data_IF_740670121324
#
_entry.id   IF_740670121324
#
_cell.length_a   1.000
_cell.length_b   1.000
_cell.length_c   1.000
_cell.angle_alpha   90.00
_cell.angle_beta   90.00
_cell.angle_gamma   90.00
#
_symmetry.space_group_name_H-M   'P 1'
#
loop_
_entity.id
_entity.type
_entity.pdbx_description
1 polymer ?
#
# COMPACT_ATOMS: atom_id res chain seq x y z
N UNK A 1 -11.41 -21.74 -12.78
CA UNK A 1 -12.28 -20.75 -13.81
C UNK A 1 -11.44 -19.51 -13.99
N UNK A 2 -9.95 -19.58 -14.94
CA UNK A 2 -8.84 -19.13 -15.13
C UNK A 2 -9.68 -17.62 -15.40
N UNK A 3 -9.20 -16.36 -14.45
CA UNK A 3 -9.53 -14.94 -14.42
C UNK A 3 -8.36 -14.43 -15.49
N UNK A 4 -8.29 -14.67 -16.51
CA UNK A 4 -7.73 -13.58 -17.62
C UNK A 4 -8.25 -12.64 -17.94
N UNK A 5 -8.56 -11.21 -16.65
CA UNK A 5 -8.63 -9.80 -17.53
C UNK A 5 -7.73 -9.52 -18.23
N UNK A 6 -7.78 -8.20 -18.93
CA UNK A 6 -6.70 -8.07 -20.11
C UNK A 6 -5.88 -7.27 -19.85
N UNK A 7 -6.14 -6.67 -18.31
CA UNK A 7 -4.83 -6.25 -18.01
C UNK A 7 -3.64 -7.82 -17.31
N UNK A 8 -4.15 -8.37 -17.10
CA UNK A 8 -3.09 -9.71 -16.57
C UNK A 8 -2.51 -10.71 -18.05
N UNK A 9 -3.01 -10.06 -19.38
CA UNK A 9 -2.32 -10.35 -20.59
C UNK A 9 -1.74 -9.81 -20.98
N UNK A 10 -1.94 -8.49 -20.63
CA UNK A 10 -1.13 -6.93 -20.77
C UNK A 10 0.08 -7.01 -19.90
N UNK A 11 0.36 -7.27 -18.92
CA UNK A 11 1.34 -6.89 -18.15
C UNK A 11 1.48 -8.20 -17.07
N UNK A 12 3.40 -8.02 -16.70
CA UNK A 12 2.99 -8.95 -15.88
C UNK A 12 2.81 -8.17 -14.41
N UNK A 13 2.60 -8.81 -13.39
CA UNK A 13 1.63 -8.55 -11.98
C UNK A 13 2.69 -8.93 -10.96
N UNK A 14 2.78 -8.31 -10.19
CA UNK A 14 3.76 -7.71 -9.02
C UNK A 14 2.95 -7.74 -7.56
N UNK A 15 2.23 -8.74 -7.20
CA UNK A 15 1.33 -8.96 -6.47
C UNK A 15 1.53 -8.99 -4.76
N UNK A 16 1.49 -8.45 -3.95
CA UNK A 16 0.96 -9.14 -2.50
C UNK A 16 -0.35 -8.92 -1.67
N UNK A 17 -0.62 -9.54 -0.75
CA UNK A 17 -2.05 -9.93 -0.61
C UNK A 17 -1.98 -8.56 0.69
N UNK A 18 -2.96 -7.93 1.01
CA UNK A 18 -3.39 -7.50 2.31
C UNK A 18 -4.54 -8.53 3.11
N UNK A 19 -5.32 -7.97 4.41
CA UNK A 19 -6.17 -8.66 5.32
C UNK A 19 -7.16 -9.65 4.46
N UNK A 20 -7.91 -9.17 3.74
CA UNK A 20 -8.81 -10.08 2.85
C UNK A 20 -8.79 -10.68 2.55
N UNK A 21 -7.36 -11.26 1.61
CA UNK A 21 -7.10 -12.71 1.43
C UNK A 21 -7.39 -13.72 2.47
N UNK A 22 -7.06 -13.54 4.04
CA UNK A 22 -7.37 -14.61 4.79
C UNK A 22 -8.80 -13.55 5.86
N UNK A 23 -8.92 -12.21 6.37
CA UNK A 23 -9.78 -12.32 6.91
C UNK A 23 -9.31 -10.57 7.45
N UNK A 24 -10.48 -9.64 7.90
CA UNK A 24 -10.53 -8.45 8.49
C UNK A 24 -9.61 -8.05 9.21
N UNK A 25 -8.95 -7.22 9.25
CA UNK A 25 -7.53 -6.56 10.13
C UNK A 25 -6.57 -7.80 10.74
N UNK A 26 -5.79 -8.74 9.54
CA UNK A 26 -5.37 -10.29 9.93
C UNK A 26 -4.20 -9.27 10.60
N UNK A 27 -3.72 -9.81 11.64
CA UNK A 27 -2.39 -10.46 12.39
C UNK A 27 -1.74 -12.01 11.94
N UNK A 28 -0.52 -11.99 13.16
CA UNK A 28 0.11 -13.22 12.69
C UNK A 28 -0.67 -14.18 12.84
N UNK A 29 -1.69 -13.99 14.72
CA UNK A 29 -2.26 -14.80 15.69
C UNK A 29 -3.65 -15.09 15.28
N UNK A 30 -3.95 -13.97 14.19
CA UNK A 30 -5.67 -13.98 14.61
C UNK A 30 -6.19 -12.54 13.92
N UNK A 31 -7.34 -12.26 13.99
CA UNK A 31 -8.09 -11.21 13.23
C UNK A 31 -9.33 -11.03 13.88
N UNK A 32 -9.53 -9.79 13.57
CA UNK A 32 -10.84 -8.90 14.08
C UNK A 32 -11.70 -9.76 13.50
N UNK A 33 -12.11 -10.13 12.69
CA UNK A 33 -13.53 -11.07 12.44
C UNK A 33 -13.31 -12.31 11.97
N UNK A 34 -12.21 -13.16 12.91
CA UNK A 34 -12.21 -14.60 12.83
C UNK A 34 -12.73 -15.18 14.06
N UNK A 35 -13.96 -16.16 14.23
CA UNK A 35 -14.35 -16.41 14.87
C UNK A 35 -13.99 -18.42 14.83
N UNK A 36 -13.31 -18.79 15.61
CA UNK A 36 -12.81 -20.04 15.54
C UNK A 36 -14.09 -21.23 15.51
N UNK A 37 -15.52 -21.12 16.42
CA UNK A 37 -16.42 -21.60 16.28
C UNK A 37 -16.97 -21.98 14.81
N UNK A 38 -16.83 -21.04 14.10
CA UNK A 38 -17.64 -20.63 12.92
C UNK A 38 -16.26 -21.04 11.90
N UNK A 39 -15.39 -20.83 12.04
CA UNK A 39 -13.82 -21.00 10.94
C UNK A 39 -13.30 -21.55 11.09
N UNK A 40 -12.96 -22.23 12.13
CA UNK A 40 -11.77 -23.37 12.15
C UNK A 40 -10.92 -23.18 12.92
N UNK A 41 -9.74 -23.43 13.10
CA UNK A 41 -8.51 -23.09 13.86
C UNK A 41 -7.89 -21.79 12.63
N UNK A 42 -7.26 -20.51 13.35
CA UNK A 42 -6.73 -19.59 12.88
C UNK A 42 -5.66 -20.16 11.86
N UNK A 43 -5.14 -20.74 12.31
CA UNK A 43 -3.97 -21.93 11.27
C UNK A 43 -4.39 -22.89 9.62
N UNK A 44 -5.40 -23.37 10.13
CA UNK A 44 -5.58 -23.56 9.24
C UNK A 44 -6.85 -22.72 7.80
N UNK A 45 -7.21 -21.35 8.71
CA UNK A 45 -7.67 -20.30 7.79
C UNK A 45 -6.33 -20.13 7.27
N UNK A 46 -5.25 -19.83 7.62
CA UNK A 46 -3.99 -19.09 7.13
C UNK A 46 -4.07 -19.99 5.98
N UNK A 47 -3.69 -21.15 6.37
CA UNK A 47 -3.04 -22.10 5.62
C UNK A 47 -3.99 -22.82 3.99
N UNK A 48 -5.06 -22.43 4.05
CA UNK A 48 -6.21 -22.48 3.34
C UNK A 48 -6.05 -21.05 2.39
N UNK A 49 -6.25 -19.86 2.66
CA UNK A 49 -5.63 -18.63 2.19
C UNK A 49 -4.47 -18.74 1.45
N UNK A 50 -3.20 -18.98 2.15
CA UNK A 50 -2.07 -18.81 1.51
C UNK A 50 -2.13 -19.96 0.22
N UNK A 51 -2.71 -20.83 0.20
CA UNK A 51 -2.37 -22.31 -0.95
C UNK A 51 -3.28 -21.35 -1.71
N UNK A 52 -4.42 -21.13 -1.53
CA UNK A 52 -5.48 -20.76 -2.69
C UNK A 52 -4.51 -19.68 -3.19
N UNK A 53 -3.77 -18.19 -2.34
CA UNK A 53 -3.01 -17.35 -2.99
C UNK A 53 -1.99 -17.63 -3.84
N UNK A 54 -0.68 -18.40 -3.30
CA UNK A 54 -0.28 -19.01 -4.28
C UNK A 54 -0.08 -19.84 -5.59
N UNK A 55 -1.50 -20.60 -5.55
CA UNK A 55 -2.59 -21.57 -6.25
C UNK A 55 -3.12 -20.67 -7.45
N UNK A 56 -3.64 -19.50 -7.58
CA UNK A 56 -4.21 -18.55 -8.06
C UNK A 56 -3.43 -18.01 -8.79
N UNK A 57 -2.44 -17.26 -8.26
CA UNK A 57 -1.37 -16.00 -9.15
C UNK A 57 -0.38 -16.28 -9.02
N UNK A 58 0.24 -15.86 -10.51
CA UNK A 58 1.57 -15.78 -11.06
C UNK A 58 2.78 -15.60 -10.17
N UNK A 59 2.64 -16.51 -9.14
CA UNK A 59 4.05 -16.21 -8.00
C UNK A 59 4.91 -16.82 -8.09
N UNK A 60 5.89 -16.62 -7.77
CA UNK A 60 7.07 -17.34 -7.40
C UNK A 60 7.01 -17.68 -6.22
N UNK A 61 6.91 -18.48 -5.44
CA UNK A 61 7.04 -18.75 -4.18
C UNK A 61 8.32 -18.46 -3.42
N UNK A 62 8.65 -17.50 -2.59
CA UNK A 62 9.91 -17.36 -2.01
C UNK A 62 10.66 -18.29 -0.85
N UNK A 63 9.79 -18.50 0.19
CA UNK A 63 9.94 -20.16 0.85
C UNK A 63 8.93 -20.90 0.58
N UNK A 64 9.25 -22.46 0.06
CA UNK A 64 8.19 -23.37 0.03
C UNK A 64 8.30 -23.71 1.29
N UNK A 65 8.60 -23.81 2.46
CA UNK A 65 8.63 -24.26 4.03
C UNK A 65 7.32 -23.83 4.51
N UNK A 66 7.32 -22.00 4.13
CA UNK A 66 6.10 -20.56 5.05
C UNK A 66 5.91 -19.66 3.53
N UNK A 67 4.58 -20.44 3.07
CA UNK A 67 3.91 -19.57 2.22
C UNK A 67 3.51 -18.06 2.47
N UNK A 68 3.59 -17.99 4.42
CA UNK A 68 3.39 -16.36 4.29
C UNK A 68 4.28 -15.71 4.00
N UNK A 69 5.67 -16.35 3.31
CA UNK A 69 7.06 -15.66 3.28
C UNK A 69 6.92 -15.17 2.07
N UNK A 70 6.08 -14.20 1.69
CA UNK A 70 5.94 -13.48 0.39
C UNK A 70 7.02 -12.49 -0.33
N UNK A 71 7.27 -11.45 1.04
CA UNK A 71 7.97 -10.32 0.50
C UNK A 71 8.93 -10.97 -0.32
N UNK A 72 9.39 -9.69 -1.04
CA UNK A 72 10.36 -10.27 -2.38
C UNK A 72 10.87 -8.46 -2.74
N UNK A 73 11.85 -8.91 -3.99
CA UNK A 73 12.68 -7.65 -4.10
C UNK A 73 13.22 -7.85 -5.63
N UNK A 74 13.00 -7.03 -6.37
CA UNK A 74 12.71 -6.87 -7.96
C UNK A 74 14.11 -5.71 -8.75
N UNK A 75 14.82 -5.70 -9.38
CA UNK A 75 15.88 -4.83 -9.56
C UNK A 75 15.28 -4.19 -11.34
N UNK A 76 15.10 -2.89 -11.02
CA UNK A 76 14.95 -2.31 -12.46
C UNK A 76 15.98 -1.46 -13.41
N UNK A 77 17.32 -2.35 -13.62
CA UNK A 77 18.27 -1.87 -14.00
C UNK A 77 19.32 -0.96 -12.66
N UNK A 78 19.47 -0.13 -12.31
CA UNK A 78 20.28 1.24 -11.69
C UNK A 78 19.31 2.30 -11.63
N UNK A 79 18.07 1.90 -12.23
CA UNK A 79 17.00 3.45 -11.87
C UNK A 79 16.68 2.78 -10.47
N UNK A 80 15.68 1.85 -10.22
CA UNK A 80 14.81 1.73 -9.31
C UNK A 80 14.95 0.31 -8.69
N UNK A 81 14.82 -0.10 -7.26
CA UNK A 81 14.54 -1.34 -6.70
C UNK A 81 13.34 -1.00 -6.54
N UNK A 82 12.49 -2.73 -6.53
CA UNK A 82 10.82 -2.77 -5.98
C UNK A 82 11.32 -3.84 -4.43
N UNK A 83 10.71 -3.23 -3.42
CA UNK A 83 10.76 -3.70 -2.43
C UNK A 83 9.42 -4.47 -1.74
N UNK A 84 8.75 -5.32 -2.31
CA UNK A 84 7.34 -6.11 -1.94
C UNK A 84 7.30 -6.68 -0.25
N UNK A 85 6.57 -5.60 0.84
CA UNK A 85 6.42 -6.05 1.99
C UNK A 85 5.35 -6.73 2.04
N UNK A 86 5.29 -7.50 3.60
CA UNK A 86 4.57 -8.29 3.83
C UNK A 86 3.90 -7.97 5.37
N UNK A 87 3.01 -7.29 5.55
CA UNK A 87 2.17 -6.57 6.81
C UNK A 87 0.91 -7.01 7.30
N UNK A 88 0.63 -8.16 7.25
CA UNK A 88 -0.17 -8.98 8.05
C UNK A 88 -0.18 -9.84 8.59
N UNK A 89 0.88 -11.20 7.58
CA UNK A 89 0.17 -12.66 8.34
C UNK A 89 1.52 -13.91 8.92
N UNK A 90 2.89 -12.73 8.41
CA UNK A 90 4.17 -12.64 9.04
C UNK A 90 4.31 -12.86 10.25
N UNK A 91 4.67 -11.43 10.47
CA UNK A 91 5.26 -10.45 11.58
C UNK A 91 4.54 -10.08 12.48
N UNK A 92 3.41 -9.12 11.73
CA UNK A 92 2.73 -7.95 12.41
C UNK A 92 1.92 -8.67 13.86
N UNK A 93 1.97 -7.70 14.49
CA UNK A 93 1.54 -7.68 15.70
C UNK A 93 -0.18 -7.36 16.12
N UNK A 94 -0.92 -7.44 16.80
CA UNK A 94 -2.40 -7.18 17.07
C UNK A 94 -2.00 -5.85 17.14
N UNK A 95 -3.16 -5.38 15.89
CA UNK A 95 -3.70 -3.89 16.12
C UNK A 95 -3.82 -3.36 17.38
N UNK A 96 -3.01 -1.55 17.18
CA UNK A 96 -4.14 -1.05 18.70
C UNK A 96 -5.14 -0.60 19.01
N UNK A 97 -5.82 -0.84 18.77
CA UNK A 97 -7.17 -0.95 19.15
C UNK A 97 -8.12 -0.23 20.64
N UNK A 98 -7.09 -0.07 21.67
CA UNK A 98 -7.82 0.09 22.82
C UNK A 98 -6.89 1.42 23.03
N UNK A 99 -7.64 2.60 24.20
CA UNK A 99 -6.06 3.66 24.23
C UNK A 99 -5.01 3.17 25.19
N UNK A 100 -5.67 1.81 26.15
CA UNK A 100 -4.37 1.26 26.75
C UNK A 100 -3.35 0.76 25.91
N UNK A 101 -3.32 0.07 24.53
CA UNK A 101 -2.24 -0.09 23.64
C UNK A 101 -1.87 0.85 22.35
N UNK A 102 -3.01 2.16 22.28
CA UNK A 102 -2.28 3.26 21.50
C UNK A 102 -1.34 4.35 22.32
N UNK A 103 -1.21 3.53 23.85
CA UNK A 103 -0.05 3.90 24.90
C UNK A 103 0.95 3.36 23.96
N UNK A 104 1.43 1.86 23.39
CA UNK A 104 2.21 1.02 23.31
C UNK A 104 2.62 1.23 22.01
N UNK A 105 2.15 2.37 20.81
CA UNK A 105 3.01 2.14 19.45
C UNK A 105 4.32 2.43 19.74
N UNK A 106 5.34 2.92 20.20
CA UNK A 106 5.99 3.02 20.65
C UNK A 106 7.24 2.12 21.21
N UNK A 107 6.31 1.01 21.93
CA UNK A 107 6.88 0.31 22.08
C UNK A 107 8.16 -0.76 21.28
N UNK A 108 9.31 -0.70 21.35
CA UNK A 108 10.48 -1.18 20.66
C UNK A 108 10.21 -2.83 20.26
N UNK A 109 9.77 -3.30 21.01
CA UNK A 109 9.14 -4.90 20.77
C UNK A 109 8.36 -5.02 20.03
N UNK A 110 6.91 -3.79 19.59
CA UNK A 110 6.45 -3.70 18.59
C UNK A 110 6.56 -4.05 16.79
N UNK A 111 5.81 -4.69 16.33
CA UNK A 111 6.64 -5.18 14.71
C UNK A 111 5.38 -5.26 14.03
N UNK A 112 5.33 -4.43 12.63
CA UNK A 112 4.06 -4.58 11.75
C UNK A 112 5.06 -5.25 10.51
N UNK A 113 6.19 -5.56 10.49
CA UNK A 113 6.94 -6.41 9.64
C UNK A 113 7.49 -7.55 10.29
N UNK A 114 7.65 -7.90 10.98
CA UNK A 114 8.56 -8.59 11.86
C UNK A 114 10.24 -8.46 12.13
N UNK A 115 10.90 -8.74 12.84
CA UNK A 115 12.23 -8.68 13.42
C UNK A 115 13.23 -9.34 11.93
N UNK A 116 12.80 -10.92 11.18
CA UNK A 116 13.00 -11.34 10.56
C UNK A 116 13.43 -10.63 9.18
N UNK A 117 12.14 -9.94 8.56
CA UNK A 117 11.73 -8.99 7.61
C UNK A 117 12.18 -7.57 7.88
N UNK A 118 12.64 -7.29 8.65
CA UNK A 118 12.89 -6.17 9.06
C UNK A 118 14.52 -6.07 8.95
N UNK A 119 15.44 -7.27 9.17
CA UNK A 119 16.59 -7.49 8.92
C UNK A 119 16.97 -7.57 7.23
N UNK A 120 15.96 -8.65 6.48
CA UNK A 120 15.83 -8.49 5.25
C UNK A 120 16.23 -7.08 4.93
N UNK A 121 15.01 -6.51 4.64
CA UNK A 121 15.19 -5.10 4.40
C UNK A 121 16.38 -4.45 4.64
N UNK A 122 17.32 -4.37 5.79
CA UNK A 122 18.15 -3.94 5.91
C UNK A 122 19.38 -4.13 5.08
N UNK A 123 19.05 -5.07 5.44
CA UNK A 123 20.87 -5.97 4.41
C UNK A 123 20.51 -5.66 2.58
N UNK A 124 19.33 -5.71 2.13
CA UNK A 124 18.97 -5.11 0.68
C UNK A 124 19.45 -3.98 0.71
N UNK A 125 19.18 -2.70 1.32
CA UNK A 125 19.31 -1.28 1.28
C UNK A 125 20.99 -1.32 1.47
N UNK A 126 21.68 -1.86 2.45
CA UNK A 126 22.70 -1.49 2.20
C UNK A 126 23.80 -1.86 1.45
N UNK A 127 24.77 -0.66 0.77
CA UNK A 127 25.32 -0.63 -0.16
C UNK A 127 24.83 -0.85 -1.84
N UNK A 128 23.50 -0.64 -1.88
CA UNK A 128 22.49 -0.86 -2.93
C UNK A 128 22.59 0.68 -3.58
N UNK A 129 23.36 0.76 -4.75
CA UNK A 129 23.25 2.56 -5.66
C UNK A 129 22.17 2.48 -6.56
N UNK A 130 20.86 1.98 -6.73
CA UNK A 130 20.02 2.06 -7.28
C UNK A 130 19.43 3.12 -7.21
N UNK A 131 18.84 4.32 -7.90
CA UNK A 131 18.26 5.66 -7.44
C UNK A 131 17.24 5.63 -6.39
N UNK A 132 15.95 4.92 -7.06
CA UNK A 132 15.04 4.84 -6.58
C UNK A 132 15.02 3.57 -5.68
N UNK A 133 14.07 3.61 -4.72
CA UNK A 133 13.87 2.65 -3.42
C UNK A 133 12.18 2.63 -2.98
N UNK A 134 11.42 2.00 -4.11
CA UNK A 134 9.78 1.80 -4.05
C UNK A 134 9.64 0.50 -3.09
N UNK A 135 9.19 0.83 -2.06
CA UNK A 135 8.39 0.26 -0.99
C UNK A 135 6.47 -0.27 -1.23
N UNK A 136 6.69 -1.56 -1.92
CA UNK A 136 4.82 -1.71 -2.34
C UNK A 136 4.83 -2.76 -0.95
N UNK A 137 2.92 -1.90 -0.11
CA UNK A 137 2.72 -2.29 1.08
C UNK A 137 1.53 -1.88 1.06
N UNK A 138 0.87 -2.73 2.18
CA UNK A 138 -0.71 -2.75 2.21
C UNK A 138 -1.33 -1.45 2.92
N UNK A 139 -0.27 -0.85 3.99
CA UNK A 139 -1.65 0.32 4.61
C UNK A 139 -0.47 1.50 4.76
N UNK A 140 -1.10 2.42 4.56
CA UNK A 140 -0.75 4.33 4.71
C UNK A 140 0.55 4.13 5.60
N UNK A 141 1.73 4.47 5.22
CA UNK A 141 2.96 4.56 6.12
C UNK A 141 3.06 5.89 6.77
N UNK A 142 2.54 6.74 5.94
CA UNK A 142 2.79 7.99 6.07
C UNK A 142 1.73 8.54 7.60
N UNK A 143 2.04 9.68 8.35
CA UNK A 143 1.65 9.67 9.75
C UNK A 143 -0.28 10.16 9.57
N UNK A 144 -1.28 9.42 9.42
CA UNK A 144 -2.16 10.50 9.83
C UNK A 144 -3.05 10.38 11.11
N UNK A 145 -2.83 11.56 11.60
CA UNK A 145 -2.78 12.28 13.06
C UNK A 145 -4.08 12.90 13.03
N UNK A 146 -4.85 11.99 14.13
CA UNK A 146 -6.83 13.00 14.62
C UNK A 146 -5.96 14.57 15.62
N UNK A 147 -4.90 14.33 15.96
CA UNK A 147 -4.29 15.28 16.73
C UNK A 147 -3.32 14.99 16.81
N UNK A 148 -2.42 16.32 16.43
CA UNK A 148 -1.27 16.68 16.21
C UNK A 148 -0.01 17.26 17.64
N UNK A 149 0.76 16.44 18.59
CA UNK A 149 1.35 16.18 19.42
C UNK A 149 2.60 17.63 19.23
N UNK A 150 2.86 18.45 18.49
CA UNK A 150 3.98 18.91 18.07
C UNK A 150 5.38 18.13 18.35
N UNK A 151 4.95 16.59 17.81
CA UNK A 151 6.38 15.67 17.75
C UNK A 151 6.66 14.60 19.46
N UNK A 152 5.81 15.21 19.87
CA UNK A 152 5.88 14.66 21.33
C UNK A 152 5.56 12.93 21.67
N UNK A 153 4.94 12.41 20.81
CA UNK A 153 4.60 11.05 20.43
C UNK A 153 4.58 11.49 18.91
N UNK A 154 5.22 10.32 18.12
CA UNK A 154 5.77 10.59 16.55
C UNK A 154 4.61 10.77 15.79
N UNK A 155 4.28 11.91 16.19
CA UNK A 155 3.50 13.02 15.26
C UNK A 155 2.04 13.21 15.43
N UNK A 156 1.74 12.35 16.57
CA UNK A 156 0.12 12.62 17.25
C UNK A 156 -0.37 11.34 17.57
N UNK A 157 -1.70 11.66 18.34
CA UNK A 157 -2.73 10.59 18.34
C UNK A 157 -2.80 9.53 16.70
N UNK A 158 -2.92 8.64 16.96
CA UNK A 158 -3.45 7.54 15.62
C UNK A 158 -4.57 8.02 15.26
N UNK A 159 -5.02 8.61 13.85
CA UNK A 159 -6.38 8.61 13.21
C UNK A 159 -6.58 6.88 12.91
N UNK A 160 -5.91 5.74 12.40
CA UNK A 160 -6.07 4.72 12.19
C UNK A 160 -4.75 4.02 12.62
N UNK A 161 -4.88 3.01 14.11
CA UNK A 161 -4.57 2.16 14.70
C UNK A 161 -3.58 0.94 14.08
N UNK A 162 -4.73 0.28 13.10
CA UNK A 162 -4.66 -0.86 11.82
C UNK A 162 -3.11 -0.58 10.92
N UNK A 163 -3.11 0.89 11.02
CA UNK A 163 -2.10 0.87 9.70
C UNK A 163 -0.71 1.40 10.43
N UNK A 164 0.04 1.71 9.89
CA UNK A 164 1.71 2.21 10.19
C UNK A 164 1.56 3.49 11.89
N UNK A 165 0.97 3.91 12.23
CA UNK A 165 0.73 4.89 13.09
C UNK A 165 0.26 4.18 14.08
N UNK A 166 -0.36 2.65 13.99
CA UNK A 166 -0.20 1.54 14.92
C UNK A 166 1.33 1.06 15.51
N UNK A 167 1.96 1.25 14.70
CA UNK A 167 3.45 0.77 14.63
C UNK A 167 4.49 1.21 14.57
N UNK A 168 4.14 2.96 15.48
CA UNK A 168 5.17 3.61 15.51
C UNK A 168 6.76 3.44 15.58
N UNK A 169 7.26 2.76 16.44
CA UNK A 169 8.62 1.77 16.99
C UNK A 169 9.52 1.17 15.49
N UNK A 170 8.17 0.38 14.87
CA UNK A 170 9.03 -0.45 13.56
C UNK A 170 8.90 0.85 12.51
N UNK A 171 8.04 1.99 12.70
CA UNK A 171 8.24 2.96 11.62
C UNK A 171 8.97 3.56 11.21
N UNK A 172 10.06 3.99 12.58
CA UNK A 172 10.82 4.57 13.17
C UNK A 172 12.22 3.81 13.05
N UNK A 173 11.82 2.71 13.20
CA UNK A 173 13.19 1.68 13.01
C UNK A 173 13.35 1.73 11.20
N UNK A 174 12.19 2.31 10.60
CA UNK A 174 12.47 2.32 9.03
C UNK A 174 13.43 3.24 8.65
N UNK A 175 12.31 4.36 9.36
CA UNK A 175 13.44 6.09 8.99
C UNK A 175 15.21 5.58 9.47
N UNK A 176 15.00 5.20 10.66
CA UNK A 176 17.24 4.76 11.26
C UNK A 176 17.64 3.91 9.90
N UNK A 177 16.94 2.97 9.60
CA UNK A 177 17.55 2.43 8.09
C UNK A 177 17.97 3.35 6.68
N UNK A 178 16.40 3.80 6.50
CA UNK A 178 17.24 5.49 5.43
C UNK A 178 17.82 6.26 5.79
N UNK A 179 17.80 6.73 7.12
CA UNK A 179 18.82 7.54 7.93
C UNK A 179 20.50 7.38 7.64
N UNK A 180 20.43 5.64 8.26
CA UNK A 180 21.93 5.18 8.52
C UNK A 180 22.59 4.85 6.70
N UNK A 181 21.86 4.70 6.02
CA UNK A 181 22.26 4.68 4.42
C UNK A 181 21.84 5.79 3.94
N UNK A 182 22.09 7.05 3.95
CA UNK A 182 21.28 8.56 3.48
C UNK A 182 20.46 8.29 2.57
N UNK A 183 19.68 7.32 2.55
CA UNK A 183 18.48 7.24 1.67
C UNK A 183 17.47 8.50 1.72
N UNK A 184 17.24 9.14 0.35
CA UNK A 184 16.40 10.17 0.11
C UNK A 184 15.43 9.96 -0.83
N UNK A 185 15.28 8.95 -1.60
CA UNK A 185 14.80 8.36 -2.99
C UNK A 185 13.52 7.82 -2.71
N UNK A 186 13.41 7.78 -1.33
CA UNK A 186 12.02 6.65 -0.99
C UNK A 186 11.01 6.87 -1.69
N UNK A 187 10.12 5.61 -2.27
CA UNK A 187 8.86 5.94 -2.81
C UNK A 187 7.90 4.85 -1.89
N UNK A 188 7.18 4.93 -0.85
CA UNK A 188 5.89 4.47 -0.55
C UNK A 188 4.76 4.32 -1.04
N UNK A 189 4.33 3.08 -2.05
CA UNK A 189 2.82 2.60 -2.35
C UNK A 189 2.22 1.90 -1.58
N UNK A 190 1.32 2.35 -1.34
CA UNK A 190 0.12 1.87 0.00
C UNK A 190 -1.32 1.76 -0.96
N UNK A 191 -2.00 0.71 -0.04
CA UNK A 191 -3.64 0.91 -0.72
C UNK A 191 -4.62 0.69 1.12
N UNK A 192 -5.19 -0.09 1.00
CA UNK A 192 -6.15 -0.40 2.27
C UNK A 192 -7.42 0.09 2.43
N UNK A 193 -7.03 1.89 2.34
CA UNK A 193 -7.78 2.94 3.15
C UNK A 193 -8.98 3.45 1.76
N UNK A 194 -8.95 2.98 1.00
CA UNK A 194 -10.37 2.96 -0.15
C UNK A 194 -10.39 4.31 -0.40
N UNK A 195 -9.76 4.90 -0.47
CA UNK A 195 -9.29 6.73 -1.16
C UNK A 195 -7.51 7.13 -1.26
N UNK A 196 -7.69 8.16 -1.79
CA UNK A 196 -6.50 8.84 -2.85
C UNK A 196 -5.89 9.22 -1.81
N UNK A 197 -4.04 9.40 -1.55
CA UNK A 197 -3.67 10.61 -0.84
C UNK A 197 -2.23 10.21 -1.97
N UNK A 198 -1.66 11.59 -1.44
CA UNK A 198 -0.23 11.82 -1.67
C UNK A 198 0.70 12.46 -0.29
N UNK A 199 1.58 11.82 -0.02
CA UNK A 199 2.34 12.65 1.40
C UNK A 199 3.77 12.47 1.11
N UNK A 200 4.41 13.67 1.95
CA UNK A 200 6.05 13.69 2.07
C UNK A 200 6.44 13.12 3.39
N UNK A 201 7.22 12.10 3.47
CA UNK A 201 7.99 11.10 4.32
C UNK A 201 8.68 11.99 5.06
N UNK A 202 8.58 12.10 6.25
CA UNK A 202 9.10 12.82 7.15
C UNK A 202 8.88 11.76 8.72
N UNK A 203 9.80 11.36 9.09
CA UNK A 203 9.56 11.11 10.85
C UNK A 203 9.02 11.86 11.77
N UNK A 204 8.91 12.97 11.72
CA UNK A 204 7.81 13.38 12.72
C UNK A 204 7.76 15.33 12.06
N UNK A 205 6.86 14.65 11.31
CA UNK A 205 6.25 15.73 10.21
C UNK A 205 5.51 16.80 11.15
N UNK A 206 4.98 16.64 12.59
CA UNK A 206 4.32 18.01 13.54
C UNK A 206 5.73 18.88 14.17
N UNK A 207 6.95 18.17 14.02
CA UNK A 207 7.87 18.93 14.63
C UNK A 207 8.56 20.00 13.67
N UNK A 208 8.51 21.03 13.85
CA UNK A 208 8.84 22.58 13.20
C UNK A 208 10.58 22.57 12.88
N UNK A 209 11.02 21.65 13.92
CA UNK A 209 12.41 21.85 14.22
C UNK A 209 13.36 20.79 13.05
N UNK A 210 12.23 19.91 12.58
CA UNK A 210 12.93 18.77 11.98
C UNK A 210 12.37 18.90 10.26
N UNK A 211 11.43 19.42 10.38
CA UNK A 211 10.22 19.39 8.71
C UNK A 211 9.70 20.89 9.00
N UNK A 212 9.81 21.30 7.60
CA UNK A 212 9.28 22.10 7.13
C UNK A 212 8.40 22.12 5.78
N UNK A 213 6.59 22.27 6.36
CA UNK A 213 5.71 21.48 5.43
C UNK A 213 5.65 23.29 4.10
N UNK A 214 6.27 24.32 3.79
CA UNK A 214 6.70 24.92 2.83
C UNK A 214 7.63 24.89 1.94
N UNK A 215 8.80 23.97 2.17
CA UNK A 215 9.59 23.76 1.21
C UNK A 215 10.20 22.04 1.43
N UNK A 216 9.35 21.80 2.23
CA UNK A 216 9.84 19.94 2.26
C UNK A 216 11.34 19.78 2.64
N UNK A 217 11.74 20.33 3.87
CA UNK A 217 13.03 20.82 4.32
C UNK A 217 12.62 19.32 5.43
N UNK A 218 13.37 18.30 5.33
CA UNK A 218 13.06 16.64 6.42
C UNK A 218 12.42 16.03 5.65
N UNK A 219 11.91 15.91 4.77
CA UNK A 219 11.53 15.03 3.47
C UNK A 219 11.99 14.28 3.08
N UNK A 220 11.73 12.84 2.86
CA UNK A 220 13.31 11.84 2.54
C UNK A 220 12.47 10.96 1.82
N UNK A 221 11.32 11.44 1.27
CA UNK A 221 10.79 10.32 0.27
C UNK A 221 9.32 10.88 -0.07
N UNK A 222 7.94 10.19 -0.81
CA UNK A 222 7.13 10.26 -1.28
C UNK A 222 6.27 8.96 -0.68
N UNK A 223 5.31 8.96 -0.27
CA UNK A 223 3.97 7.84 -0.32
C UNK A 223 2.79 8.38 -1.77
N UNK A 224 2.36 7.49 -1.99
CA UNK A 224 1.10 7.18 -3.16
C UNK A 224 0.65 6.17 -2.41
N UNK A 225 -1.04 6.06 -2.11
CA UNK A 225 -1.87 5.82 -1.63
C UNK A 225 -3.26 5.83 -2.61
N UNK A 226 -3.48 4.52 -3.10
CA UNK A 226 -4.06 4.38 -3.88
C UNK A 226 -5.84 4.12 -3.50
N UNK A 227 -6.53 4.72 -4.16
CA UNK A 227 -8.04 4.33 -4.16
C UNK A 227 -8.19 2.84 -3.98
N UNK A 228 -9.55 2.46 -4.16
CA UNK A 228 -10.17 1.04 -4.03
C UNK A 228 -10.54 1.01 -5.64
N UNK A 229 -10.36 -0.35 -6.01
CA UNK A 229 -10.73 -0.37 -7.92
C UNK A 229 -12.31 -0.25 -7.38
N UNK A 230 -12.87 -1.46 -6.63
CA UNK A 230 -14.24 -1.47 -6.58
C UNK A 230 -14.91 -1.54 -4.98
N UNK A 231 -14.29 -1.69 -3.64
CA UNK A 231 -14.60 -1.15 -2.44
C UNK A 231 -15.28 -0.02 -1.92
N UNK A 232 -15.98 0.04 -1.52
CA UNK A 232 -17.02 1.47 -0.78
C UNK A 232 -15.87 1.99 -0.76
N UNK A 233 -16.12 3.46 -1.52
CA UNK A 233 -15.35 4.81 -1.22
C UNK A 233 -16.26 6.04 -0.04
N UNK A 234 -15.84 6.69 0.76
CA UNK A 234 -16.27 7.27 1.54
C UNK A 234 -16.47 8.92 0.97
N UNK A 235 -17.34 9.00 0.45
CA UNK A 235 -17.59 10.34 -0.19
C UNK A 235 -18.07 11.35 0.40
N UNK A 236 -18.99 10.70 2.19
CA UNK A 236 -19.28 11.64 2.99
C UNK A 236 -18.75 12.28 3.25
N UNK A 237 -17.69 11.92 3.70
CA UNK A 237 -15.54 12.55 4.47
C UNK A 237 -15.38 13.72 3.44
N UNK A 238 -15.59 13.86 2.10
CA UNK A 238 -15.28 14.76 1.48
C UNK A 238 -14.70 15.87 1.90
N UNK A 239 -15.66 16.96 2.65
CA UNK A 239 -15.71 17.71 3.12
C UNK A 239 -14.35 18.11 3.97
N UNK A 240 -14.17 16.77 4.70
CA UNK A 240 -12.87 16.71 5.97
C UNK A 240 -11.44 16.42 5.36
N UNK A 241 -11.25 16.51 3.60
CA UNK A 241 -10.20 16.84 3.03
C UNK A 241 -9.11 17.91 3.84
N UNK A 242 -9.05 18.50 3.80
CA UNK A 242 -9.15 20.23 3.79
C UNK A 242 -8.67 20.05 5.01
N UNK A 243 -9.55 20.09 6.10
CA UNK A 243 -8.97 20.24 7.88
C UNK A 243 -8.40 18.73 7.95
N UNK A 244 -7.96 17.48 7.47
CA UNK A 244 -7.04 16.68 7.00
C UNK A 244 -5.58 17.44 7.04
N UNK A 245 -5.33 18.06 5.56
CA UNK A 245 -4.22 18.52 5.26
C UNK A 245 -3.48 19.84 6.20
N UNK A 246 -5.07 20.70 6.84
CA UNK A 246 -4.44 21.62 7.79
C UNK A 246 -3.49 20.92 9.27
N UNK A 247 -4.07 20.02 10.01
CA UNK A 247 -3.55 19.46 10.60
C UNK A 247 -2.39 18.23 10.45
N UNK A 248 -2.58 17.67 9.69
CA UNK A 248 -1.30 16.74 8.55
C UNK A 248 -0.91 17.24 7.37
N UNK A 249 0.13 18.70 7.84
CA UNK A 249 0.90 19.33 6.66
C UNK A 249 1.63 18.63 5.83
N UNK A 250 2.41 17.53 6.27
CA UNK A 250 3.07 16.74 5.16
C UNK A 250 1.83 15.89 4.07
N UNK A 251 0.43 15.67 3.94
CA UNK A 251 -0.16 15.05 3.39
C UNK A 251 -0.63 16.36 2.80
N UNK A 252 -0.28 16.26 1.43
CA UNK A 252 -0.64 16.65 0.64
C UNK A 252 -2.10 16.94 -0.34
N UNK A 253 -1.85 15.63 -0.88
CA UNK A 253 -3.63 15.21 -1.72
C UNK A 253 -4.38 14.62 -0.74
N UNK A 254 -5.56 14.50 -0.55
CA UNK A 254 -6.68 13.86 -0.25
C UNK A 254 -7.85 13.77 -1.05
N UNK A 255 -8.03 12.64 -1.57
CA UNK A 255 -9.31 12.23 -2.42
C UNK A 255 -9.88 11.36 -2.52
N UNK A 256 -11.36 11.32 -1.91
CA UNK A 256 -11.90 10.17 -0.75
C UNK A 256 -12.79 9.80 -1.57
N UNK A 257 -13.57 10.28 -2.72
CA UNK A 257 -14.77 9.65 -3.13
C UNK A 257 -14.12 8.99 -4.27
N UNK A 258 -13.35 9.19 -5.01
CA UNK A 258 -13.43 8.06 -6.61
C UNK A 258 -12.65 6.99 -5.90
N UNK A 259 -12.94 5.92 -7.00
CA UNK A 259 -12.41 4.61 -7.35
C UNK A 259 -11.19 5.27 -8.37
N UNK A 260 -10.62 4.47 -8.74
CA UNK A 260 -8.93 4.38 -9.96
C UNK A 260 -7.87 3.49 -9.47
N UNK A 261 -6.68 4.28 -9.99
CA UNK A 261 -5.76 3.77 -9.68
C UNK A 261 -4.52 4.36 -9.77
N UNK A 262 -3.28 4.22 -8.89
CA UNK A 262 -2.13 5.52 -9.32
C UNK A 262 -1.36 4.97 -10.28
N UNK A 263 -0.67 5.30 -11.09
CA UNK A 263 0.31 5.79 -12.02
C UNK A 263 1.44 6.01 -11.67
N UNK A 264 2.53 4.69 -11.43
CA UNK A 264 4.07 5.63 -11.17
C UNK A 264 4.94 5.93 -12.18
N UNK A 265 5.04 7.17 -12.28
CA UNK A 265 6.32 7.14 -13.52
C UNK A 265 7.70 7.84 -12.87
N UNK A 266 8.68 6.56 -13.43
CA UNK A 266 10.21 6.79 -12.34
C UNK A 266 10.77 7.15 -13.49
N UNK A 267 11.95 8.05 -13.80
CA UNK A 267 13.11 8.66 -14.19
C UNK A 267 14.35 9.02 -13.58
N UNK A 268 15.42 8.72 -14.24
CA UNK A 268 16.61 9.63 -12.70
C UNK A 268 16.29 10.95 -12.68
N UNK A 269 15.71 11.53 -13.11
CA UNK A 269 15.28 12.74 -12.57
C UNK A 269 14.15 12.94 -11.48
N UNK A 270 13.13 12.21 -11.47
CA UNK A 270 12.21 12.44 -10.46
C UNK A 270 11.20 11.38 -10.54
N UNK A 271 10.70 11.16 -9.43
CA UNK A 271 9.34 10.19 -9.16
C UNK A 271 8.16 11.11 -9.49
N UNK A 272 7.13 10.55 -10.30
CA UNK A 272 5.51 10.80 -10.28
C UNK A 272 4.98 10.03 -10.19
N UNK A 273 3.80 10.45 -9.03
CA UNK A 273 2.69 9.36 -8.90
C UNK A 273 1.61 10.15 -9.49
N UNK A 274 0.50 10.02 -10.36
CA UNK A 274 -0.79 9.83 -11.12
C UNK A 274 -1.89 9.00 -10.57
N UNK A 275 -2.77 10.35 -10.24
CA UNK A 275 -4.03 9.17 -9.67
C UNK A 275 -5.07 9.47 -10.58
N UNK A 276 -5.30 8.48 -10.99
CA UNK A 276 -6.53 8.10 -12.33
C UNK A 276 -8.06 7.24 -11.82
N UNK A 277 -9.11 8.70 -12.28
CA UNK A 277 -9.75 8.54 -11.52
C UNK A 277 -11.18 7.65 -12.28
N UNK A 278 -11.83 7.00 -11.61
CA UNK A 278 -13.27 6.86 -12.45
C UNK A 278 -14.52 7.14 -11.55
N UNK A 279 -15.30 7.67 -12.76
CA UNK A 279 -16.47 8.20 -12.23
C UNK A 279 -17.37 7.07 -11.63
N UNK A 280 -17.66 5.60 -11.78
CA UNK A 280 -18.72 4.79 -11.30
C UNK A 280 -18.10 3.49 -11.54
N UNK A 281 -18.30 2.53 -10.55
CA UNK A 281 -17.96 1.31 -10.56
C UNK A 281 -19.36 -0.03 -10.85
N UNK A 282 -20.84 0.73 -10.61
CA UNK A 282 -21.84 0.19 -10.16
C UNK A 282 -22.13 -0.64 -11.49
N UNK A 283 -21.82 0.04 -13.13
CA UNK A 283 -22.10 -0.44 -14.31
C UNK A 283 -21.05 -0.49 -15.00
N UNK A 284 -20.87 -1.00 -16.44
CA UNK A 284 -19.51 -1.37 -17.08
C UNK A 284 -19.15 -0.56 -18.17
N UNK A 285 -20.43 0.76 -17.91
CA UNK A 285 -19.54 2.00 -18.57
C UNK A 285 -19.45 2.92 -17.92
N UNK A 286 -18.11 3.40 -18.05
CA UNK A 286 -17.70 4.38 -16.54
C UNK A 286 -16.42 5.23 -18.40
N UNK A 287 -16.51 6.70 -17.04
CA UNK A 287 -15.04 7.32 -17.91
C UNK A 287 -13.80 7.42 -16.77
N UNK A 288 -12.58 7.23 -17.22
CA UNK A 288 -11.79 7.21 -16.98
C UNK A 288 -11.36 8.90 -16.85
N UNK A 289 -11.10 9.43 -15.74
CA UNK A 289 -9.96 10.89 -15.70
C UNK A 289 -8.81 11.11 -14.91
N UNK A 290 -8.11 11.70 -15.71
CA UNK A 290 -6.95 12.24 -14.80
C UNK A 290 -7.60 13.47 -13.52
N UNK A 291 -6.83 12.71 -12.35
CA UNK A 291 -7.19 13.13 -10.84
C UNK A 291 -6.51 14.31 -10.67
N UNK A 292 -4.87 14.37 -9.93
CA UNK A 292 -3.88 14.60 -9.51
C UNK A 292 -3.08 14.01 -9.95
N UNK A 293 -1.34 15.17 -9.81
CA UNK A 293 -0.08 14.03 -10.17
C UNK A 293 0.83 15.14 -9.36
N UNK A 294 2.06 14.52 -8.67
CA UNK A 294 2.40 14.68 -7.59
C UNK A 294 3.53 14.31 -8.14
N UNK A 295 4.79 14.74 -7.94
CA UNK A 295 6.34 14.36 -8.58
C UNK A 295 7.43 15.10 -7.28
N UNK A 296 8.34 14.50 -6.87
CA UNK A 296 9.21 14.90 -6.19
C UNK A 296 10.62 14.49 -7.15
N UNK A 297 11.63 15.37 -6.90
CA UNK A 297 12.92 15.25 -8.13
C UNK A 297 13.96 14.28 -7.34
N UNK A 298 14.99 14.18 -8.18
CA UNK A 298 15.78 13.22 -7.81
C UNK A 298 16.87 14.02 -6.36
N UNK A 299 16.57 13.37 -5.08
CA UNK A 299 17.27 14.34 -4.02
C UNK A 299 18.97 14.80 -4.15
N UNK A 300 19.77 13.93 -4.67
CA UNK A 300 21.02 14.21 -5.44
C UNK A 300 21.04 15.38 -5.73
N UNK A 301 19.82 15.62 -6.71
CA UNK A 301 19.87 16.86 -7.42
C UNK A 301 19.75 18.15 -6.97
N UNK A 302 19.54 17.97 -5.68
CA UNK A 302 19.03 18.99 -4.49
C UNK A 302 19.85 18.98 -3.52
N UNK A 303 21.24 18.62 -3.82
CA UNK A 303 21.91 18.82 -2.78
C UNK A 303 22.20 17.61 -1.91
N UNK A 304 21.36 16.75 -2.30
CA UNK A 304 20.77 15.26 -0.72
C UNK A 304 20.35 15.75 0.08
N UNK A 305 19.34 17.06 0.33
CA UNK A 305 19.37 17.97 2.00
C UNK A 305 17.88 17.03 1.85
N UNK A 306 16.91 17.14 0.97
CA UNK A 306 15.66 16.51 1.50
C UNK A 306 15.13 16.15 0.26
N UNK A 307 13.52 15.70 -0.11
CA UNK A 307 12.75 14.72 -1.11
C UNK A 307 11.16 15.47 -1.09
N UNK A 308 11.54 17.28 -1.62
CA UNK A 308 9.71 17.59 -1.23
C UNK A 308 8.81 16.96 -2.20
N UNK A 309 7.45 17.07 -2.05
CA UNK A 309 6.60 16.34 -3.02
C UNK A 309 6.31 17.67 -3.62
N UNK A 310 5.37 17.83 -4.94
CA UNK A 310 5.23 19.07 -5.16
C UNK A 310 4.29 18.62 -6.36
N UNK A 311 3.10 19.17 -6.58
CA UNK A 311 1.92 19.26 -7.34
C UNK A 311 2.49 19.79 -8.92
N UNK A 312 1.55 18.73 -9.72
CA UNK A 312 1.86 18.65 -11.09
C UNK A 312 1.38 18.56 -12.19
N UNK A 313 0.95 19.79 -13.26
CA UNK A 313 0.11 20.03 -13.98
C UNK A 313 -0.73 19.32 -14.87
N UNK A 314 0.25 18.12 -15.30
CA UNK A 314 0.27 17.23 -16.05
C UNK A 314 0.11 16.05 -15.87
N UNK A 315 -0.52 14.63 -16.48
CA UNK A 315 0.31 13.76 -16.91
C UNK A 315 1.87 13.57 -17.19
N UNK A 316 2.25 12.24 -17.20
CA UNK A 316 3.39 12.07 -17.82
C UNK A 316 3.09 11.42 -19.22
N UNK A 317 3.61 11.87 -20.35
CA UNK A 317 3.67 11.43 -21.82
C UNK A 317 3.68 10.16 -21.75
N UNK A 318 3.15 9.57 -22.51
CA UNK A 318 2.76 7.91 -22.66
C UNK A 318 4.35 7.73 -23.72
N UNK A 319 4.73 6.61 -23.07
CA UNK A 319 6.39 6.10 -23.77
C UNK A 319 5.58 5.48 -25.20
N UNK A 320 6.69 6.46 -26.37
CA UNK A 320 6.28 6.08 -27.87
C UNK A 320 6.37 4.51 -28.20
N UNK A 321 6.81 3.78 -27.61
CA UNK A 321 7.08 2.38 -27.88
C UNK A 321 6.36 1.21 -26.98
N UNK A 322 5.37 2.00 -26.53
CA UNK A 322 4.39 1.19 -25.74
C UNK A 322 3.38 -0.40 -26.34
N UNK A 323 3.70 -1.30 -26.13
CA UNK A 323 3.69 -2.66 -26.33
C UNK A 323 2.11 -2.28 -27.20
N UNK A 324 1.37 -3.52 -27.62
CA UNK A 324 0.39 -3.47 -28.34
C UNK A 324 -0.56 -3.84 -27.06
N UNK A 325 -2.07 -3.26 -27.32
CA UNK A 325 -2.69 -4.02 -26.42
C UNK A 325 -2.71 -4.87 -26.64
N UNK A 326 -3.70 -6.04 -25.61
CA UNK A 326 -4.17 -7.23 -25.76
C UNK A 326 -5.39 -7.28 -26.20
N UNK A 327 -6.06 -8.40 -27.06
CA UNK A 327 -6.91 -8.33 -27.79
C UNK A 327 -8.22 -8.34 -26.60
N UNK A 328 -9.36 -7.60 -27.20
CA UNK A 328 -10.47 -7.11 -26.46
C UNK A 328 -11.22 -8.65 -26.21
N UNK A 329 -12.03 -9.23 -25.32
CA UNK A 329 -12.06 -10.56 -24.96
C UNK A 329 -13.44 -10.44 -24.96
N UNK A 330 -14.13 -9.61 -25.84
CA UNK A 330 -15.39 -9.22 -26.21
C UNK A 330 -15.86 -10.02 -27.34
N UNK A 331 -14.66 -10.30 -27.91
CA UNK A 331 -15.23 -11.80 -29.25
C UNK A 331 -14.52 -13.46 -27.89
N UNK A 332 -13.71 -13.79 -27.41
CA UNK A 332 -13.60 -14.45 -27.05
C UNK A 332 -14.44 -15.18 -25.89
N UNK A 333 -15.07 -14.67 -25.30
CA UNK A 333 -15.57 -14.81 -24.09
C UNK A 333 -16.85 -15.75 -24.59
N UNK A 334 -17.16 -15.45 -26.09
CA UNK A 334 -18.41 -15.97 -26.57
C UNK A 334 -18.14 -17.76 -27.41
N UNK A 335 -16.68 -17.68 -27.36
CA UNK A 335 -16.08 -19.13 -26.94
C UNK A 335 -16.00 -20.18 -26.21
N UNK A 336 -15.82 -19.65 -25.22
CA UNK A 336 -15.84 -20.61 -23.91
C UNK A 336 -17.13 -20.86 -23.42
N UNK A 337 -16.87 -22.73 -23.45
CA UNK A 337 -18.39 -23.31 -22.55
C UNK A 337 -18.25 -23.23 -21.59
N UNK A 338 -19.55 -22.57 -20.78
CA UNK A 338 -19.38 -22.18 -19.35
C UNK A 338 -19.54 -23.92 -18.96
N UNK A 339 -19.16 -24.10 -18.11
CA UNK A 339 -19.03 -25.51 -16.93
C UNK A 339 -20.70 -25.40 -16.52
N UNK A 340 -21.44 -26.43 -17.35
CA UNK A 340 -22.77 -27.07 -16.80
C UNK A 340 -22.32 -27.26 -14.90
N UNK A 341 -22.52 -26.36 -14.06
CA UNK A 341 -23.09 -26.73 -13.20
C UNK A 341 -24.11 -27.50 -12.59
N UNK A 342 -23.67 -28.90 -12.91
CA UNK A 342 -24.76 -30.15 -12.19
C UNK A 342 -24.53 -29.52 -10.36
N UNK A 343 -25.93 -28.96 -10.69
CA UNK A 343 -25.98 -28.84 -8.60
C UNK A 343 -27.08 -29.88 -8.12
N UNK A 344 -26.24 -30.38 -7.46
CA UNK A 344 -26.94 -31.41 -6.42
C UNK A 344 -27.84 -31.02 -5.62
N UNK A 345 -29.22 -31.14 -5.85
CA UNK A 345 -30.27 -30.78 -4.81
C UNK A 345 -29.61 -30.91 -3.73
N UNK A 346 -29.50 -30.05 -2.80
CA UNK A 346 -29.46 -30.19 -1.28
C UNK A 346 -30.58 -29.68 -0.83
N UNK A 347 -31.81 -31.06 -0.51
CA UNK A 347 -33.17 -30.53 -0.12
C UNK A 347 -33.15 -29.60 1.29
N UNK A 348 -33.65 -28.01 1.25
CA UNK A 348 -34.16 -28.13 2.24
C UNK A 348 -34.80 -28.14 3.18
N UNK A 349 -34.60 -28.94 4.26
CA UNK A 349 -35.59 -29.15 5.17
C UNK A 349 -36.49 -27.81 5.88
N UNK A 350 -37.43 -27.74 6.30
CA UNK A 350 -37.75 -26.70 6.60
C UNK A 350 -37.91 -26.55 8.40
N UNK A 351 -37.46 -25.21 9.04
CA UNK A 351 -37.11 -25.02 10.45
C UNK A 351 -38.26 -24.68 10.95
N UNK A 352 -39.31 -25.67 11.82
CA UNK A 352 -40.39 -25.10 12.69
C UNK A 352 -39.66 -24.79 13.78
#
# INVERSE_FOLDING_TARGET
MIWTCRNDRQHPFICAWDDHESANDAWREGSETHDPALHGSWSDRVNAATQAYHEWLPIRTPDAADLRRIWRHFAFGDLAELFMLETRLFGRDPPARTLLNLGQTEDTARTMLGFEQEQWLAARLAGNPARWRVYGNQTMFAQLHVLNTLGLISGGIPGNPDQWDGYAANRNRIFDQWAANGLRNNIVLSGDIHSSWAAELTRFPGNPATYSPLNGRGSVGAEFVCSAVTSGTAPELDPIADVVRLLNTHIKYVELRSHGYVLLDLTPQRAQGEFWLVDTVDTPVFSERFGAAFATPDANDQGGSHNPLRAVAQASEPRADAPLLAPDVAGDLARLPRPQVDTPERSRAPVQ
#
